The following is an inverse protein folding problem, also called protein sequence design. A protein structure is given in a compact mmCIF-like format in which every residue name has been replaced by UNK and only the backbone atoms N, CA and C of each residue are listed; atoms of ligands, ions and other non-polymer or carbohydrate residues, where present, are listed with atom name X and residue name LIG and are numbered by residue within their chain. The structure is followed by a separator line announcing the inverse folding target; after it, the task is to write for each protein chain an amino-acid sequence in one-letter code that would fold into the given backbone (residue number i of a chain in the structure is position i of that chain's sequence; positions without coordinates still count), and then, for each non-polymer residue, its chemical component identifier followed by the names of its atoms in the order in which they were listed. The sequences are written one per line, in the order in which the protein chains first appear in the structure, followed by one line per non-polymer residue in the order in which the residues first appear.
data_IF_850780664834
#
_entry.id   IF_850780664834
#
_cell.length_a   1.000
_cell.length_b   1.000
_cell.length_c   1.000
_cell.angle_alpha   90.00
_cell.angle_beta   90.00
_cell.angle_gamma   90.00
#
_symmetry.space_group_name_H-M   'P 1'
#
loop_
_entity.id
_entity.type
_entity.pdbx_description
1 polymer ?
#
# COMPACT_ATOMS: atom_id res chain seq x y z
N UNK A 1 37.16 -25.69 3.98
CA UNK A 1 35.86 -25.95 2.76
C UNK A 1 35.52 -24.29 2.67
N UNK A 2 35.20 -23.42 1.63
CA UNK A 2 34.53 -22.59 1.70
C UNK A 2 32.91 -22.90 1.39
N UNK A 3 31.99 -22.33 2.60
CA UNK A 3 30.51 -22.20 2.09
C UNK A 3 30.15 -21.77 0.38
N UNK A 4 29.68 -22.07 -0.14
CA UNK A 4 29.31 -21.52 -1.40
C UNK A 4 28.40 -20.55 -1.04
N UNK A 5 28.43 -19.22 -0.83
CA UNK A 5 27.45 -18.36 -1.18
C UNK A 5 26.54 -18.61 -2.10
N UNK A 6 25.26 -18.79 -2.20
CA UNK A 6 23.96 -19.20 -3.16
C UNK A 6 24.06 -17.92 -3.98
N UNK A 7 23.55 -17.69 -5.05
CA UNK A 7 23.93 -16.85 -6.16
C UNK A 7 22.44 -15.91 -5.57
N UNK A 8 22.52 -14.72 -5.06
CA UNK A 8 21.56 -14.01 -4.79
C UNK A 8 21.01 -13.73 -5.93
N UNK A 9 18.94 -14.36 -5.76
CA UNK A 9 18.81 -13.91 -7.62
C UNK A 9 18.70 -12.48 -7.90
N UNK A 10 19.19 -12.62 -8.93
CA UNK A 10 18.99 -11.12 -9.58
C UNK A 10 17.92 -10.64 -10.23
N UNK A 11 16.75 -11.31 -9.32
CA UNK A 11 15.32 -10.32 -9.45
C UNK A 11 15.20 -9.15 -9.16
N UNK A 12 15.15 -8.49 -9.89
CA UNK A 12 14.36 -6.70 -9.87
C UNK A 12 13.19 -6.92 -9.28
N UNK A 13 13.18 -7.11 -7.77
CA UNK A 13 11.78 -6.61 -7.06
C UNK A 13 10.95 -5.45 -7.59
N UNK A 14 9.42 -5.70 -8.38
CA UNK A 14 8.83 -4.23 -8.56
C UNK A 14 7.75 -4.04 -7.88
N UNK A 15 7.30 -3.15 -7.31
CA UNK A 15 6.76 -2.61 -6.12
C UNK A 15 5.48 -1.47 -6.74
N UNK A 16 4.43 -1.17 -6.39
CA UNK A 16 3.60 -0.52 -7.18
C UNK A 16 2.97 0.45 -5.48
N UNK A 17 2.75 1.36 -5.79
CA UNK A 17 1.76 2.14 -4.89
C UNK A 17 0.76 2.56 -4.82
N UNK A 18 -0.29 2.63 -4.55
CA UNK A 18 -1.94 3.06 -4.40
C UNK A 18 -1.91 4.44 -3.35
N UNK A 19 -2.00 5.67 -3.74
CA UNK A 19 -2.53 7.13 -2.94
C UNK A 19 -4.06 6.91 -2.99
N UNK A 20 -4.73 6.78 -1.96
CA UNK A 20 -6.02 6.79 -1.95
C UNK A 20 -6.52 8.03 -1.05
N UNK A 21 -7.28 9.09 -1.69
CA UNK A 21 -7.45 10.67 -0.84
C UNK A 21 -7.85 11.42 -1.71
N UNK A 22 -9.02 12.02 -1.86
CA UNK A 22 -9.64 12.89 -2.94
C UNK A 22 -8.92 14.33 -2.73
N UNK A 23 -8.28 14.42 -1.28
CA UNK A 23 -7.41 15.67 -1.44
C UNK A 23 -6.23 15.67 -2.56
N UNK A 24 -5.72 14.82 -2.46
CA UNK A 24 -4.43 14.35 -3.54
C UNK A 24 -5.06 14.64 -5.19
N UNK A 25 -6.38 13.74 -5.13
CA UNK A 25 -6.63 14.05 -6.77
C UNK A 25 -7.35 15.57 -7.24
N UNK A 26 -7.54 16.31 -5.78
CA UNK A 26 -8.29 17.70 -5.83
C UNK A 26 -6.59 19.00 -6.34
N UNK A 27 -5.56 18.49 -5.57
CA UNK A 27 -4.36 19.31 -5.63
C UNK A 27 -4.03 20.02 -4.99
N UNK A 28 -5.21 19.97 -3.34
CA UNK A 28 -5.27 20.62 -2.04
C UNK A 28 -3.71 20.28 -1.06
N UNK A 29 -3.86 18.83 -1.51
CA UNK A 29 -2.27 18.49 -0.30
C UNK A 29 -1.19 17.68 -1.62
N UNK A 30 0.10 17.97 -1.54
CA UNK A 30 0.56 17.45 -2.36
C UNK A 30 0.80 16.14 -1.42
N UNK A 31 1.45 15.22 -2.78
CA UNK A 31 1.55 13.80 -1.81
C UNK A 31 3.06 13.34 -1.19
N UNK A 32 3.78 13.28 -0.02
CA UNK A 32 4.96 13.35 -0.17
C UNK A 32 5.72 11.65 -0.12
N UNK A 33 4.39 10.80 0.28
CA UNK A 33 4.65 10.04 0.55
C UNK A 33 5.29 8.70 -0.51
N UNK A 34 4.74 9.30 -2.21
CA UNK A 34 5.49 8.91 -3.48
C UNK A 34 6.83 9.08 -3.27
N UNK A 35 7.36 10.13 -2.92
CA UNK A 35 8.93 10.55 -3.00
C UNK A 35 9.57 9.77 -1.59
N UNK A 36 9.04 9.54 -0.41
CA UNK A 36 10.12 8.99 0.40
C UNK A 36 9.89 7.48 -0.06
N UNK A 37 8.56 6.64 -0.45
CA UNK A 37 8.46 5.51 -0.11
C UNK A 37 9.48 4.63 -1.61
N UNK A 38 9.35 5.68 -2.80
CA UNK A 38 10.60 5.51 -4.01
C UNK A 38 11.88 5.69 -3.55
N UNK A 39 12.59 6.68 -2.94
CA UNK A 39 13.81 6.65 -2.09
C UNK A 39 14.45 5.38 -1.51
N UNK A 40 12.98 4.92 -0.03
CA UNK A 40 12.75 3.56 0.41
C UNK A 40 13.55 2.50 -0.51
N UNK A 41 12.68 2.68 -1.05
CA UNK A 41 12.68 0.91 -1.62
C UNK A 41 13.46 1.26 -2.90
N UNK A 42 14.34 2.45 -3.33
CA UNK A 42 15.27 1.81 -4.38
C UNK A 42 16.54 1.79 -2.88
N UNK A 43 16.40 2.17 -1.55
CA UNK A 43 17.76 1.89 -0.99
C UNK A 43 17.95 0.32 -0.54
N UNK A 44 16.56 -0.30 -0.93
CA UNK A 44 16.23 -2.01 -0.90
C UNK A 44 16.36 -2.79 -2.43
N UNK A 45 17.04 -1.92 -3.23
CA UNK A 45 17.21 -2.57 -4.42
C UNK A 45 15.74 -3.08 -5.45
N UNK A 46 14.38 -2.62 -4.53
CA UNK A 46 13.26 -2.69 -4.91
C UNK A 46 12.71 -1.69 -6.25
N UNK A 47 12.15 -1.64 -7.21
CA UNK A 47 11.85 -0.75 -8.46
C UNK A 47 10.19 -0.71 -8.02
N UNK A 48 10.13 0.86 -7.38
CA UNK A 48 8.85 1.21 -7.93
C UNK A 48 8.44 1.90 -9.40
N UNK A 49 7.53 0.78 -9.74
CA UNK A 49 7.18 0.62 -11.12
C UNK A 49 5.79 1.77 -11.94
N UNK A 50 5.01 1.71 -10.58
CA UNK A 50 3.74 2.48 -10.94
C UNK A 50 3.19 2.83 -9.75
N UNK A 51 2.61 4.11 -10.29
CA UNK A 51 1.54 4.61 -8.85
C UNK A 51 0.35 4.90 -9.35
N UNK A 52 -0.21 4.72 -8.30
CA UNK A 52 -1.82 5.18 -8.94
C UNK A 52 -2.58 6.55 -7.92
N UNK A 53 -2.90 6.89 -8.05
CA UNK A 53 -3.93 8.15 -7.04
C UNK A 53 -5.17 7.64 -7.43
N UNK A 54 -6.14 7.23 -6.38
CA UNK A 54 -7.30 7.36 -6.53
C UNK A 54 -8.58 7.97 -5.68
N UNK A 55 -9.80 8.32 -6.17
CA UNK A 55 -10.59 8.70 -4.94
C UNK A 55 -10.92 7.76 -3.86
N UNK A 56 -11.57 8.63 -2.87
CA UNK A 56 -12.34 7.61 -1.73
C UNK A 56 -13.72 6.95 -2.33
N UNK A 57 -12.86 6.11 -3.35
CA UNK A 57 -13.99 4.97 -3.59
C UNK A 57 -13.89 3.83 -3.65
N UNK A 58 -14.68 2.72 -2.84
CA UNK A 58 -14.11 1.27 -2.71
C UNK A 58 -13.97 0.73 -4.16
N UNK A 59 -15.02 0.65 -5.01
CA UNK A 59 -14.44 0.35 -6.71
C UNK A 59 -13.67 0.50 -7.16
N UNK A 60 -13.20 2.28 -7.01
CA UNK A 60 -11.85 2.42 -7.52
C UNK A 60 -10.70 1.98 -6.80
N UNK A 61 -10.71 1.88 -5.61
CA UNK A 61 -9.48 1.04 -5.18
C UNK A 61 -10.02 -0.49 -5.07
N UNK A 62 -10.47 -1.08 -5.41
CA UNK A 62 -10.63 -2.38 -5.31
C UNK A 62 -9.90 -2.80 -6.75
N UNK A 63 -10.64 -2.16 -7.85
CA UNK A 63 -10.00 -2.47 -9.38
C UNK A 63 -8.62 -1.84 -9.20
N UNK A 64 -7.99 -1.17 -8.71
CA UNK A 64 -6.70 -0.80 -8.34
C UNK A 64 -5.56 -1.47 -7.99
N UNK A 65 -6.35 -1.88 -6.57
CA UNK A 65 -5.66 -2.86 -6.25
C UNK A 65 -5.26 -4.33 -7.05
N UNK A 66 -6.64 -4.75 -7.33
CA UNK A 66 -6.65 -6.33 -8.45
C UNK A 66 -6.11 -6.05 -9.35
N UNK A 67 -5.62 -5.01 -9.81
CA UNK A 67 -4.53 -4.82 -11.08
C UNK A 67 -3.42 -4.18 -10.90
N UNK A 68 -2.95 -4.19 -9.50
CA UNK A 68 -1.45 -4.04 -9.35
C UNK A 68 -0.74 -5.05 -8.57
N UNK A 69 -2.00 -5.53 -8.10
CA UNK A 69 -1.14 -6.91 -7.37
C UNK A 69 -1.22 -7.66 -8.24
N UNK A 70 -1.54 -7.79 -9.37
CA UNK A 70 -1.13 -8.56 -10.01
C UNK A 70 0.13 -8.79 -11.21
N UNK A 71 0.46 -7.65 -11.57
CA UNK A 71 1.26 -6.74 -11.82
C UNK A 71 2.69 -6.42 -11.15
N UNK A 72 2.80 -6.71 -9.92
CA UNK A 72 4.00 -5.98 -9.37
C UNK A 72 4.15 -7.24 -7.91
N UNK A 73 5.09 -7.40 -8.04
CA UNK A 73 5.87 -8.27 -6.28
C UNK A 73 5.49 -7.73 -4.95
N UNK A 74 5.50 -6.12 -5.06
CA UNK A 74 5.30 -5.29 -3.65
C UNK A 74 3.95 -4.52 -4.13
N UNK A 75 2.52 -4.22 -3.30
CA UNK A 75 2.14 -3.48 -3.33
C UNK A 75 1.57 -2.55 -2.30
N UNK A 76 2.09 -1.50 -2.02
CA UNK A 76 1.63 -0.47 -0.85
C UNK A 76 0.87 0.54 -1.25
N UNK A 77 -0.24 0.52 -0.42
CA UNK A 77 -1.62 1.66 -0.04
C UNK A 77 -1.23 2.60 0.76
N UNK A 78 -1.57 3.29 0.95
CA UNK A 78 -1.06 5.05 1.33
C UNK A 78 -2.68 5.96 1.84
N UNK A 79 -2.93 6.50 2.74
CA UNK A 79 -4.51 7.14 2.79
C UNK A 79 -5.29 6.46 3.03
N UNK A 80 -6.36 7.41 3.57
CA UNK A 80 -7.88 6.26 3.99
C UNK A 80 -7.75 5.31 5.42
N UNK A 81 -6.93 5.60 6.41
CA UNK A 81 -7.36 4.66 7.56
C UNK A 81 -6.93 5.68 8.71
N UNK A 82 -7.57 7.00 8.83
CA UNK A 82 -8.22 7.38 9.65
C UNK A 82 -9.44 7.14 10.55
N UNK A 83 -9.78 7.53 11.93
CA UNK A 83 -10.53 7.35 12.49
C UNK A 83 -12.10 7.65 11.77
N UNK A 84 -11.46 8.73 10.82
CA UNK A 84 -13.17 8.63 9.95
C UNK A 84 -13.78 8.24 9.57
N UNK A 85 -15.22 8.65 8.94
CA UNK A 85 -16.50 7.30 8.46
C UNK A 85 -15.74 7.47 6.95
N UNK A 86 -15.33 8.05 6.45
CA UNK A 86 -14.44 8.25 4.71
C UNK A 86 -13.54 7.06 4.77
N UNK A 87 -12.90 6.97 5.91
CA UNK A 87 -11.79 5.76 5.83
C UNK A 87 -12.23 4.74 5.52
N UNK A 88 -12.71 4.46 4.40
CA UNK A 88 -12.94 3.11 3.85
C UNK A 88 -12.01 2.08 3.19
N UNK A 89 -10.73 2.52 3.08
CA UNK A 89 -9.23 1.66 2.72
C UNK A 89 -9.02 0.78 3.14
N UNK A 90 -9.25 0.20 4.85
CA UNK A 90 -9.30 -1.19 5.30
C UNK A 90 -10.91 -2.00 4.95
N UNK A 91 -11.79 -1.68 4.23
CA UNK A 91 -12.71 -2.43 4.17
C UNK A 91 -13.25 -2.74 2.59
N UNK A 92 -12.05 -1.60 1.46
CA UNK A 92 -12.06 -1.66 0.51
C UNK A 92 -10.74 -2.74 -0.03
N UNK A 93 -9.95 -2.86 0.93
CA UNK A 93 -8.55 -3.89 0.86
C UNK A 93 -8.80 -5.04 1.26
N UNK A 94 -9.64 -5.11 2.49
CA UNK A 94 -10.46 -6.87 2.37
C UNK A 94 -11.22 -6.90 1.25
N UNK A 95 -11.97 -6.43 0.90
CA UNK A 95 -12.88 -7.01 -0.23
C UNK A 95 -12.31 -7.13 -1.36
N UNK A 96 -10.94 -6.47 -1.79
CA UNK A 96 -9.94 -6.79 -3.03
C UNK A 96 -9.25 -8.31 -2.70
N UNK A 97 -8.76 -8.15 -1.10
CA UNK A 97 -8.45 -9.84 -1.21
C UNK A 97 -9.31 -10.75 -1.05
N UNK A 98 -10.21 -10.18 -1.27
CA UNK A 98 -11.94 -11.74 0.10
C UNK A 98 -11.48 -11.65 0.75
N UNK A 99 -11.33 -11.02 2.16
CA UNK A 99 -11.10 -11.57 3.64
C UNK A 99 -12.10 -10.85 3.99
N UNK A 100 -12.22 -10.89 5.29
CA UNK A 100 -13.15 -10.01 6.21
C UNK A 100 -12.36 -9.21 6.90
N UNK A 101 -12.84 -8.15 7.49
CA UNK A 101 -12.10 -7.48 8.32
C UNK A 101 -12.77 -7.59 9.88
N UNK A 102 -11.95 -7.83 10.38
CA UNK A 102 -11.89 -8.51 12.03
C UNK A 102 -10.77 -7.47 13.26
N UNK A 103 -11.95 -7.02 13.74
CA UNK A 103 -10.72 -6.18 15.43
C UNK A 103 -10.33 -7.21 15.85
N UNK A 104 -8.95 -5.96 15.43
CA UNK A 104 -7.58 -7.17 15.81
C UNK A 104 -7.11 -7.12 17.69
N UNK A 105 -7.52 -8.00 18.48
CA UNK A 105 -7.49 -7.60 19.59
C UNK A 105 -6.61 -6.60 20.60
N UNK A 106 -5.16 -7.04 19.82
CA UNK A 106 -4.13 -6.12 20.70
C UNK A 106 -4.23 -5.00 19.60
N UNK A 107 -4.58 -4.52 18.51
CA UNK A 107 -4.82 -3.19 18.01
C UNK A 107 -6.07 -2.47 18.85
N UNK A 108 -7.04 -2.95 19.10
CA UNK A 108 -8.14 -2.08 20.15
C UNK A 108 -7.00 -2.37 21.67
N UNK A 109 -6.89 -3.08 21.88
CA UNK A 109 -5.95 -2.65 23.20
C UNK A 109 -5.28 -1.42 23.14
N UNK A 110 -4.44 -0.85 22.19
CA UNK A 110 -3.49 0.06 21.85
C UNK A 110 -4.28 1.18 21.89
N UNK A 111 -5.53 1.08 21.06
CA UNK A 111 -6.35 2.77 21.47
C UNK A 111 -7.09 2.86 22.82
N UNK A 112 -6.82 1.80 23.29
CA UNK A 112 -8.10 2.31 24.65
C UNK A 112 -7.39 1.96 26.10
N UNK A 113 -6.11 1.84 26.05
CA UNK A 113 -5.19 2.21 26.45
C UNK A 113 -4.24 3.55 27.05
N UNK A 114 -5.22 4.70 26.20
CA UNK A 114 -4.73 5.74 26.18
C UNK A 114 -6.03 7.00 26.16
#
# INVERSE_FOLDING_TARGET
MPATASPADDRIFTAALVVIGDEILSGRTQDANIAYLAKWLGLQGIRLREVRVVADDTAAIVAAVNALRVAHDYLFTTGGIGPTHDDITVDAIAQALGVEVVLHPQAVAVLTDH
#
